data_IF_466929727261
#
_entry.id   IF_466929727261
#
_cell.length_a   1.000
_cell.length_b   1.000
_cell.length_c   1.000
_cell.angle_alpha   90.00
_cell.angle_beta   90.00
_cell.angle_gamma   90.00
#
_symmetry.space_group_name_H-M   'P 1'
#
loop_
_entity.id
_entity.type
_entity.pdbx_description
1 polymer ?
#
# COMPACT_ATOMS: atom_id res chain seq x y z
N UNK A 1 2.10 -12.25 14.01
CA UNK A 1 1.52 -12.52 12.69
C UNK A 1 2.05 -11.60 11.40
N UNK A 2 2.71 -12.25 10.23
CA UNK A 2 2.88 -12.09 9.11
C UNK A 2 1.87 -10.79 8.22
N UNK A 3 1.97 -10.02 8.04
CA UNK A 3 0.22 -9.04 6.66
C UNK A 3 0.92 -9.40 5.17
N UNK A 4 -0.34 -10.36 5.00
CA UNK A 4 -0.48 -10.78 3.71
C UNK A 4 -1.28 -9.61 2.74
N UNK A 5 -0.17 -8.63 2.57
CA UNK A 5 -0.87 -7.73 1.41
C UNK A 5 -1.12 -8.04 -0.09
N UNK A 6 -0.62 -8.76 -0.54
CA UNK A 6 -1.55 -9.40 -1.74
C UNK A 6 -3.03 -10.12 -1.30
N UNK A 7 -3.44 -10.65 -0.57
CA UNK A 7 -4.62 -11.31 -0.02
C UNK A 7 -5.82 -9.96 -0.25
N UNK A 8 -4.83 -8.57 0.92
CA UNK A 8 -5.72 -7.50 1.17
C UNK A 8 -6.13 -6.45 0.00
N UNK A 9 -5.33 -6.65 -1.20
CA UNK A 9 -5.62 -6.14 -2.81
C UNK A 9 -5.88 -6.80 -3.53
N UNK A 10 -5.86 -8.57 -3.19
CA UNK A 10 -6.74 -9.63 -4.20
C UNK A 10 -8.73 -9.32 -3.43
N UNK A 11 -8.66 -8.82 -2.47
CA UNK A 11 -10.06 -9.07 -2.13
C UNK A 11 -10.15 -7.85 -2.12
N UNK A 12 -9.78 -6.61 -2.10
CA UNK A 12 -10.31 -5.04 -2.52
C UNK A 12 -10.51 -5.55 -4.12
N UNK A 13 -9.66 -5.80 -5.35
CA UNK A 13 -9.91 -6.28 -6.36
C UNK A 13 -11.00 -7.41 -6.58
N UNK A 14 -11.48 -8.10 -5.90
CA UNK A 14 -12.30 -9.36 -6.10
C UNK A 14 -13.60 -8.24 -5.50
N UNK A 15 -13.84 -7.54 -4.85
CA UNK A 15 -15.17 -6.81 -4.42
C UNK A 15 -15.21 -5.82 -5.39
N UNK A 16 -14.59 -5.11 -5.89
CA UNK A 16 -14.92 -3.86 -6.98
C UNK A 16 -15.28 -4.66 -8.49
N UNK A 17 -15.07 -5.36 -8.62
CA UNK A 17 -14.69 -6.08 -9.94
C UNK A 17 -16.79 -6.87 -9.36
N UNK A 18 -16.53 -7.31 -8.43
CA UNK A 18 -17.94 -8.47 -8.19
C UNK A 18 -19.42 -6.88 -8.34
N UNK A 19 -18.71 -5.87 -7.74
CA UNK A 19 -19.33 -4.60 -7.94
C UNK A 19 -19.41 -4.17 -8.79
N UNK A 20 -18.86 -4.18 -10.12
CA UNK A 20 -18.77 -3.44 -11.05
C UNK A 20 -18.10 -2.20 -10.78
N UNK A 21 -17.55 -1.93 -9.92
CA UNK A 21 -17.06 -0.01 -9.85
C UNK A 21 -16.66 0.50 -10.90
N UNK A 22 -16.42 1.68 -11.25
CA UNK A 22 -16.01 2.59 -11.87
C UNK A 22 -14.84 2.53 -11.59
N UNK A 23 -13.46 2.98 -12.19
CA UNK A 23 -12.31 3.38 -11.70
C UNK A 23 -12.28 4.53 -10.27
N UNK A 24 -13.62 5.52 -10.94
CA UNK A 24 -13.54 6.86 -10.15
C UNK A 24 -13.42 6.59 -8.93
N UNK A 25 -14.39 5.00 -8.46
CA UNK A 25 -15.16 4.87 -7.36
C UNK A 25 -14.05 3.81 -6.23
N UNK A 26 -12.68 3.79 -6.92
CA UNK A 26 -11.90 2.69 -6.45
C UNK A 26 -11.32 3.29 -5.08
N UNK A 27 -10.75 2.39 -3.95
CA UNK A 27 -10.45 2.88 -2.90
C UNK A 27 -8.83 3.50 -3.69
N UNK A 28 -8.30 4.72 -3.13
CA UNK A 28 -7.18 4.93 -3.42
C UNK A 28 -6.16 5.34 -2.77
N UNK A 29 -6.28 4.77 -1.24
CA UNK A 29 -5.52 4.68 -0.55
C UNK A 29 -5.68 3.47 0.70
N UNK A 30 -4.62 2.89 1.43
CA UNK A 30 -4.73 1.84 2.02
C UNK A 30 -3.62 2.30 3.58
N UNK A 31 -4.25 2.80 4.64
CA UNK A 31 -3.24 2.71 5.80
C UNK A 31 -3.04 1.53 6.72
N UNK A 32 -1.93 1.43 6.72
CA UNK A 32 -1.76 0.03 7.41
C UNK A 32 -0.69 0.37 8.33
N UNK A 33 -1.29 0.48 10.28
CA UNK A 33 -0.76 0.61 10.98
C UNK A 33 -0.08 -1.05 11.86
N UNK A 34 1.24 -0.77 12.42
CA UNK A 34 1.12 -1.88 12.84
C UNK A 34 3.19 -1.96 13.41
N UNK A 35 2.61 -2.29 14.32
CA UNK A 35 3.93 -2.32 15.79
C UNK A 35 5.14 -3.15 14.79
N UNK A 36 5.31 -3.73 13.94
CA UNK A 36 6.37 -4.72 13.11
C UNK A 36 6.91 -3.44 12.71
N UNK A 37 8.49 -4.14 12.00
CA UNK A 37 9.35 -3.40 10.90
C UNK A 37 8.91 -3.86 9.82
N UNK A 38 8.85 -2.85 8.76
CA UNK A 38 8.11 -3.45 7.20
C UNK A 38 8.46 -4.58 6.63
N UNK A 39 9.66 -4.40 6.60
CA UNK A 39 10.56 -5.25 6.18
C UNK A 39 10.48 -6.74 6.31
N UNK A 40 9.74 -7.04 7.50
CA UNK A 40 9.51 -7.92 8.94
C UNK A 40 8.00 -8.39 8.45
N UNK A 41 7.03 -7.37 8.21
CA UNK A 41 5.81 -7.34 7.57
C UNK A 41 4.91 -8.01 7.13
N UNK A 42 5.74 -8.40 5.60
CA UNK A 42 5.19 -9.19 4.60
C UNK A 42 6.22 -10.64 4.27
N UNK A 43 6.09 -11.87 3.69
CA UNK A 43 6.69 -12.56 3.18
C UNK A 43 7.68 -12.79 2.02
N UNK A 44 7.38 -11.54 1.68
CA UNK A 44 8.11 -11.48 0.46
C UNK A 44 8.73 -9.72 0.04
N UNK A 45 9.83 -9.40 -0.69
CA UNK A 45 9.94 -8.39 -1.33
C UNK A 45 8.70 -7.44 -1.82
N UNK A 46 8.54 -6.43 -0.63
CA UNK A 46 7.24 -5.42 -1.31
C UNK A 46 7.30 -5.08 -2.48
N UNK A 47 8.54 -4.85 -3.25
CA UNK A 47 8.65 -4.06 -4.90
C UNK A 47 7.74 -5.26 -5.31
N UNK A 48 8.13 -6.86 -5.35
CA UNK A 48 7.89 -7.75 -6.04
C UNK A 48 6.37 -8.02 -5.44
N UNK A 49 6.04 -7.98 -4.25
CA UNK A 49 4.36 -7.76 -4.06
C UNK A 49 3.75 -5.97 -4.48
N UNK A 50 4.31 -5.71 -5.15
CA UNK A 50 3.58 -4.16 -5.32
C UNK A 50 2.98 -4.35 -7.27
N UNK A 51 4.36 -4.74 -7.71
CA UNK A 51 4.56 -4.90 -9.28
C UNK A 51 3.42 -6.09 -9.53
N UNK A 52 3.08 -7.27 -8.77
CA UNK A 52 2.01 -8.34 -8.76
C UNK A 52 0.88 -7.77 -8.67
N UNK A 53 0.36 -6.40 -7.68
CA UNK A 53 -0.33 -6.04 -7.19
C UNK A 53 -0.62 -4.94 -8.32
N UNK A 54 -0.15 -4.38 -8.79
CA UNK A 54 -0.79 -3.55 -10.06
C UNK A 54 -0.81 -4.62 -11.72
N UNK A 55 -0.18 -4.93 -11.87
CA UNK A 55 -0.77 -5.97 -12.74
C UNK A 55 -2.16 -6.72 -12.66
N UNK A 56 -2.10 -7.09 -11.44
CA UNK A 56 -3.57 -8.04 -10.97
C UNK A 56 -4.69 -6.54 -11.20
N UNK A 57 -4.46 -5.95 -11.12
CA UNK A 57 -5.49 -4.11 -10.95
C UNK A 57 -5.53 -4.25 -12.91
N UNK A 58 -4.78 -3.83 -13.42
CA UNK A 58 -4.58 -3.62 -15.09
C UNK A 58 -5.14 -4.92 -15.81
N UNK A 59 -4.77 -6.01 -15.15
CA UNK A 59 -5.80 -6.65 -15.69
C UNK A 59 -7.17 -7.24 -16.13
N UNK A 60 -7.30 -7.06 -14.96
CA UNK A 60 -9.16 -6.52 -14.30
C UNK A 60 -9.44 -4.65 -15.15
N UNK A 61 -9.02 -4.06 -15.47
CA UNK A 61 -9.10 -2.53 -15.94
C UNK A 61 -8.78 -1.63 -15.28
N UNK A 62 -8.23 -1.84 -14.20
CA UNK A 62 -8.11 -0.85 -12.80
C UNK A 62 -6.92 -0.54 -12.71
N UNK A 63 -6.25 -0.49 -14.02
CA UNK A 63 -4.78 -0.52 -13.63
C UNK A 63 -4.75 1.34 -13.35
N UNK A 64 -5.24 2.55 -13.47
CA UNK A 64 -4.94 3.73 -13.08
C UNK A 64 -6.06 3.65 -11.53
N UNK A 65 -6.19 3.02 -11.17
CA UNK A 65 -6.88 2.90 -10.03
C UNK A 65 -6.56 2.12 -9.09
N UNK A 66 -5.16 1.69 -9.19
CA UNK A 66 -4.42 1.14 -8.45
C UNK A 66 -4.48 1.78 -6.84
N UNK A 67 -4.71 1.47 -5.30
CA UNK A 67 -5.05 1.67 -4.44
C UNK A 67 -3.07 2.26 -3.72
N UNK A 68 -2.54 3.78 -3.53
CA UNK A 68 -1.67 3.97 -3.09
C UNK A 68 -1.55 3.08 -1.29
N UNK A 69 -0.19 2.78 -0.67
CA UNK A 69 -0.63 2.14 0.33
C UNK A 69 0.65 3.33 1.10
N UNK A 70 0.24 3.47 2.86
CA UNK A 70 0.81 4.31 3.51
C UNK A 70 0.98 2.83 4.90
N UNK A 71 2.24 2.93 5.24
CA UNK A 71 2.72 2.17 5.99
C UNK A 71 3.03 2.96 7.21
N UNK A 72 2.70 2.78 8.26
CA UNK A 72 2.75 3.82 9.59
C UNK A 72 3.51 2.52 11.04
N UNK A 73 4.77 2.89 11.54
CA UNK A 73 5.05 2.18 12.38
C UNK A 73 4.74 2.40 13.68
N UNK A 74 4.01 1.83 14.21
CA UNK A 74 3.76 1.69 15.91
C UNK A 74 4.74 1.90 17.19
N UNK A 75 5.51 1.33 16.31
CA UNK A 75 7.07 1.03 17.91
C UNK A 75 7.65 2.31 17.99
N UNK A 76 7.62 3.46 17.46
CA UNK A 76 8.23 4.32 18.01
C UNK A 76 7.18 5.82 18.19
N UNK A 77 7.26 5.70 19.71
CA UNK A 77 6.50 6.67 20.80
C UNK A 77 6.60 8.56 20.08
N UNK A 78 7.49 8.24 19.54
CA UNK A 78 7.27 9.99 19.05
C UNK A 78 7.29 10.34 17.35
N UNK A 79 5.65 9.90 16.60
CA UNK A 79 4.97 9.55 15.43
C UNK A 79 4.84 11.08 15.39
N UNK A 80 5.52 12.55 15.26
CA UNK A 80 5.11 13.09 14.56
C UNK A 80 4.90 13.33 13.00
N UNK A 81 3.38 13.18 12.55
CA UNK A 81 3.21 13.54 11.27
C UNK A 81 4.24 14.62 10.31
N UNK A 82 5.47 14.16 9.63
CA UNK A 82 5.84 14.87 8.93
C UNK A 82 5.15 15.02 7.61
N UNK A 83 4.84 16.44 7.19
CA UNK A 83 4.35 16.24 5.28
C UNK A 83 5.57 16.12 4.93
N UNK A 84 5.98 14.87 4.05
CA UNK A 84 7.69 15.18 3.32
C UNK A 84 7.12 16.25 2.04
N UNK A 85 7.43 17.41 2.19
CA UNK A 85 8.07 18.39 1.10
C UNK A 85 9.28 17.89 0.27
N UNK A 86 9.46 17.94 -0.59
CA UNK A 86 10.27 17.46 -1.94
C UNK A 86 11.89 17.68 -1.78
N UNK A 87 12.05 17.21 -0.69
CA UNK A 87 13.30 17.32 -0.39
C UNK A 87 13.77 16.75 1.04
N UNK A 88 13.32 16.38 1.79
CA UNK A 88 13.43 15.49 3.19
C UNK A 88 13.69 14.31 3.25
N UNK A 89 15.20 13.89 4.01
CA UNK A 89 15.46 12.45 4.30
C UNK A 89 14.39 12.02 5.11
N UNK A 90 13.24 11.25 4.67
CA UNK A 90 12.57 11.06 5.53
C UNK A 90 13.18 9.34 6.32
N UNK A 91 13.59 9.31 7.17
CA UNK A 91 14.10 8.16 7.83
C UNK A 91 13.90 6.68 7.45
N UNK A 92 13.88 5.54 6.93
CA UNK A 92 13.73 4.85 5.99
C UNK A 92 12.45 4.11 6.73
N UNK A 93 12.20 4.19 8.09
CA UNK A 93 11.26 3.88 8.59
C UNK A 93 9.81 4.64 9.31
N UNK A 94 9.84 5.88 8.71
CA UNK A 94 9.11 6.80 8.99
C UNK A 94 7.83 6.96 8.01
N UNK A 95 7.69 7.16 6.93
CA UNK A 95 7.11 6.22 6.07
C UNK A 95 7.32 6.56 4.57
N UNK A 96 6.58 5.31 4.10
CA UNK A 96 6.72 5.18 2.66
C UNK A 96 5.68 5.40 2.18
N UNK A 97 5.69 6.28 1.00
CA UNK A 97 5.37 6.70 -0.11
C UNK A 97 5.68 6.00 -1.27
N UNK A 98 4.87 5.31 -1.75
CA UNK A 98 4.56 5.34 -2.92
C UNK A 98 3.87 5.86 -4.38
N UNK A 99 4.14 6.95 -5.34
CA UNK A 99 3.76 7.28 -5.80
C UNK A 99 3.85 6.07 -7.17
N UNK A 100 3.53 5.96 -8.30
CA UNK A 100 3.39 4.84 -9.35
C UNK A 100 4.29 5.60 -10.03
N UNK A 101 5.48 4.41 -9.99
CA UNK A 101 6.62 5.07 -11.23
C UNK A 101 6.21 4.34 -12.71
#
# INVERSE_FOLDING_TARGET
MITDLQKVFDLILQVSVNGRLKPEHMIKGIFVFSDMEFDQASSNSWETDYEAIQRKFKEKGYGDAVPQIVFWNLRHLNSTPGLGHKGDVVPRNRIKYFEGV
#
